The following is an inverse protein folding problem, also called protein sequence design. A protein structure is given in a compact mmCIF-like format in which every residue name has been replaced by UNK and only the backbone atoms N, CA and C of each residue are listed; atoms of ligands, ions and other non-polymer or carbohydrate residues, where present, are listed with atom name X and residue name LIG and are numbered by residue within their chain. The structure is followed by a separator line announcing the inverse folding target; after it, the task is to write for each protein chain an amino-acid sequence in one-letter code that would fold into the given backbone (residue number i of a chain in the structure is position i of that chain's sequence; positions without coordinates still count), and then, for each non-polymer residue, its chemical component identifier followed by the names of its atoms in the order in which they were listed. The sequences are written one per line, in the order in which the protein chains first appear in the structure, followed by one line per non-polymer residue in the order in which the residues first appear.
data_IF_886001767086
#
_entry.id   IF_886001767086
#
_cell.length_a   1.000
_cell.length_b   1.000
_cell.length_c   1.000
_cell.angle_alpha   90.00
_cell.angle_beta   90.00
_cell.angle_gamma   90.00
#
_symmetry.space_group_name_H-M   'P 1'
#
loop_
_entity.id
_entity.type
_entity.pdbx_description
1 polymer ?
#
# COMPACT_ATOMS: atom_id res chain seq x y z
N UNK A 1 22.84 -18.25 10.01
CA UNK A 1 22.65 -18.54 8.66
C UNK A 1 21.58 -18.26 7.96
N UNK A 2 20.97 -17.10 7.93
CA UNK A 2 19.49 -16.59 7.21
C UNK A 2 19.55 -16.95 5.62
N UNK A 3 18.25 -18.85 5.31
CA UNK A 3 18.29 -19.16 3.66
C UNK A 3 17.32 -17.83 3.24
N UNK A 4 17.62 -17.33 2.00
CA UNK A 4 16.88 -16.72 1.53
C UNK A 4 16.34 -17.60 0.55
N UNK A 5 15.28 -17.41 1.11
CA UNK A 5 14.22 -18.51 -0.21
C UNK A 5 14.20 -17.99 -1.50
N UNK A 6 14.73 -18.46 -2.65
CA UNK A 6 14.94 -17.97 -4.18
C UNK A 6 13.18 -17.89 -4.53
N UNK A 7 13.28 -16.62 -4.49
CA UNK A 7 11.97 -15.66 -5.05
C UNK A 7 11.76 -16.69 -6.78
N UNK A 8 10.81 -16.90 -6.88
CA UNK A 8 10.64 -17.42 -8.11
C UNK A 8 10.23 -16.11 -9.11
N UNK A 9 10.59 -15.92 -9.74
CA UNK A 9 10.35 -14.66 -11.44
C UNK A 9 8.91 -14.58 -11.55
N UNK A 10 8.43 -13.37 -11.68
CA UNK A 10 6.97 -13.12 -11.98
C UNK A 10 6.85 -12.49 -13.24
N UNK A 11 6.13 -12.57 -14.21
CA UNK A 11 5.90 -12.29 -15.17
C UNK A 11 5.10 -11.09 -15.71
N UNK A 12 5.49 -9.71 -15.80
CA UNK A 12 5.25 -8.32 -15.86
C UNK A 12 5.33 -7.78 -16.92
N UNK A 13 4.42 -7.18 -17.96
CA UNK A 13 5.15 -5.91 -19.05
C UNK A 13 5.82 -7.12 -20.30
N UNK A 14 5.58 -8.82 -20.02
CA UNK A 14 6.27 -8.99 -21.57
C UNK A 14 7.48 -9.76 -20.84
N UNK A 15 8.06 -8.99 -19.63
CA UNK A 15 9.72 -9.77 -19.08
C UNK A 15 9.34 -10.33 -17.83
N UNK A 16 10.20 -11.14 -17.57
CA UNK A 16 10.48 -11.90 -16.14
C UNK A 16 11.34 -11.15 -14.95
N UNK A 17 10.47 -10.89 -14.02
CA UNK A 17 11.14 -9.81 -12.69
C UNK A 17 11.20 -10.67 -11.93
N UNK A 18 12.29 -10.68 -11.65
CA UNK A 18 12.19 -10.96 -9.82
C UNK A 18 10.99 -10.01 -8.56
N UNK A 19 10.47 -10.25 -8.16
CA UNK A 19 9.52 -9.33 -7.38
C UNK A 19 9.75 -9.48 -5.83
N UNK A 20 10.54 -8.24 -5.27
CA UNK A 20 11.37 -8.50 -3.91
C UNK A 20 10.65 -7.51 -3.77
N UNK A 21 10.39 -7.61 -1.88
CA UNK A 21 9.41 -6.55 -1.29
C UNK A 21 9.62 -5.05 -1.16
N UNK A 22 10.72 -5.01 -1.50
CA UNK A 22 10.78 -3.18 -1.82
C UNK A 22 10.37 -3.10 -2.98
N UNK A 23 10.75 -3.55 -4.10
CA UNK A 23 10.16 -3.39 -5.37
C UNK A 23 8.58 -3.71 -5.38
N UNK A 24 7.96 -4.27 -4.47
CA UNK A 24 6.08 -4.46 -4.10
C UNK A 24 6.19 -3.41 -3.26
N UNK A 25 6.31 -2.85 -2.87
CA UNK A 25 6.55 -1.60 -1.85
C UNK A 25 6.19 -0.17 -2.75
N UNK A 26 7.16 0.05 -3.71
CA UNK A 26 7.66 0.86 -4.95
C UNK A 26 6.56 1.12 -5.86
N UNK A 27 6.43 -0.09 -6.01
CA UNK A 27 5.02 -0.42 -6.96
C UNK A 27 3.82 -0.30 -6.11
N UNK A 28 3.33 -0.09 -5.40
CA UNK A 28 2.04 -0.14 -4.64
C UNK A 28 2.14 1.42 -4.00
N UNK A 29 3.38 2.17 -3.54
CA UNK A 29 3.41 3.24 -3.35
C UNK A 29 2.76 4.59 -4.52
N UNK A 30 3.23 3.97 -5.64
CA UNK A 30 3.30 4.43 -7.09
C UNK A 30 1.59 4.05 -7.57
N UNK A 31 0.87 2.90 -7.44
CA UNK A 31 -0.48 2.78 -7.58
C UNK A 31 -1.34 3.49 -6.70
N UNK A 32 -1.12 3.94 -5.83
CA UNK A 32 -1.91 4.52 -4.33
C UNK A 32 -1.92 6.08 -5.10
N UNK A 33 -0.71 6.43 -5.29
CA UNK A 33 -0.58 7.69 -5.53
C UNK A 33 -1.34 8.17 -7.04
N UNK A 34 -1.23 6.86 -8.36
CA UNK A 34 -1.46 6.75 -9.23
C UNK A 34 -3.36 6.96 -9.29
N UNK A 35 -3.97 6.51 -8.47
CA UNK A 35 -5.20 5.88 -7.69
C UNK A 35 -5.87 7.26 -7.33
N UNK A 36 -5.39 7.85 -6.50
CA UNK A 36 -5.43 9.18 -5.88
C UNK A 36 -5.27 10.51 -7.49
N UNK A 37 -4.77 10.35 -8.15
CA UNK A 37 -4.67 11.24 -8.76
C UNK A 37 -5.63 11.24 -9.90
N UNK A 38 -5.79 10.40 -10.24
CA UNK A 38 -7.34 9.75 -10.90
C UNK A 38 -8.73 9.90 -10.42
N UNK A 39 -8.30 10.53 -9.24
CA UNK A 39 -9.81 10.56 -8.02
C UNK A 39 -10.40 8.85 -8.36
N UNK A 40 -9.88 8.23 -8.39
CA UNK A 40 -10.22 6.29 -7.81
C UNK A 40 -10.06 5.88 -6.76
N UNK A 41 -10.70 6.74 -5.71
CA UNK A 41 -10.43 6.71 -4.00
C UNK A 41 -11.07 5.33 -4.12
N UNK A 42 -11.77 4.03 -4.22
CA UNK A 42 -11.79 2.62 -4.21
C UNK A 42 -10.96 2.09 -4.50
N UNK A 43 -10.28 2.08 -5.54
CA UNK A 43 -9.19 1.64 -5.94
C UNK A 43 -7.43 2.18 -5.00
N UNK A 44 -7.43 3.02 -4.69
CA UNK A 44 -6.59 3.80 -3.89
C UNK A 44 -6.66 2.99 -2.12
N UNK A 45 -8.06 3.14 -1.94
CA UNK A 45 -7.97 2.83 -0.79
C UNK A 45 -7.33 0.93 -0.34
N UNK A 46 -8.12 0.02 -1.51
CA UNK A 46 -7.55 -1.34 -1.64
C UNK A 46 -5.94 -1.36 -1.72
N UNK A 47 -5.77 -0.52 -2.71
CA UNK A 47 -3.77 -0.37 -2.80
C UNK A 47 -3.26 0.07 -0.72
N UNK A 48 -3.91 0.89 -0.44
CA UNK A 48 -3.67 0.99 1.05
C UNK A 48 -3.89 -0.15 1.85
N UNK A 49 -4.95 -0.57 1.64
CA UNK A 49 -4.87 -2.01 2.37
C UNK A 49 -3.28 -3.32 2.17
N UNK A 50 -3.40 -2.93 0.92
CA UNK A 50 -2.15 -4.05 0.53
C UNK A 50 -1.03 -3.34 0.83
N UNK A 51 -0.47 -2.67 0.94
CA UNK A 51 0.29 -1.58 1.25
C UNK A 51 0.62 -1.57 2.86
N UNK A 52 -0.47 -1.12 3.51
CA UNK A 52 -0.75 -1.42 5.12
C UNK A 52 0.05 -3.29 5.38
N UNK A 53 -0.60 -4.37 5.11
CA UNK A 53 -0.72 -5.21 5.23
C UNK A 53 0.80 -5.76 4.77
N UNK A 54 1.37 -5.35 3.59
CA UNK A 54 2.88 -5.22 3.24
C UNK A 54 4.20 -4.67 3.95
N UNK A 55 3.78 -3.43 4.72
CA UNK A 55 4.40 -3.04 5.76
C UNK A 55 4.83 -3.71 6.94
N UNK A 56 3.24 -4.39 7.36
CA UNK A 56 3.43 -4.86 8.65
C UNK A 56 4.05 -6.32 8.58
N UNK A 57 3.92 -7.41 7.66
CA UNK A 57 4.76 -8.19 7.28
C UNK A 57 5.88 -8.55 7.08
N UNK A 58 6.99 -6.98 7.08
CA UNK A 58 8.58 -7.09 6.74
C UNK A 58 8.81 -7.14 8.34
N UNK A 59 10.22 -7.70 8.10
CA UNK A 59 11.35 -7.90 9.41
C UNK A 59 11.46 -6.03 9.93
N UNK A 60 11.17 -6.16 11.00
CA UNK A 60 11.67 -4.64 11.25
C UNK A 60 10.61 -3.59 11.27
N UNK A 61 9.20 -4.01 11.10
CA UNK A 61 7.97 -3.17 10.87
C UNK A 61 8.35 -2.04 11.88
N UNK A 62 7.80 -0.50 11.54
CA UNK A 62 7.44 -0.08 12.44
C UNK A 62 5.82 0.17 12.53
N UNK A 63 5.32 -0.55 11.69
CA UNK A 63 3.73 -0.07 11.79
C UNK A 63 2.91 -1.23 12.53
N UNK A 64 2.57 -1.05 13.59
CA UNK A 64 1.49 -2.08 14.11
C UNK A 64 0.24 -2.19 13.43
N UNK A 65 -0.34 -3.21 13.55
CA UNK A 65 -1.04 -4.16 13.18
C UNK A 65 -2.87 -2.96 13.62
N UNK A 66 -2.37 -2.57 14.79
CA UNK A 66 -3.53 -1.63 15.14
C UNK A 66 -3.58 -0.32 14.38
N UNK A 67 -2.33 0.23 14.20
CA UNK A 67 -2.10 1.24 13.41
C UNK A 67 -2.50 1.48 12.09
N UNK A 68 -2.33 0.24 11.46
CA UNK A 68 -3.13 -0.18 10.48
C UNK A 68 -4.35 -0.29 9.97
N UNK A 69 -4.43 -0.93 10.90
CA UNK A 69 -6.34 -0.05 11.32
C UNK A 69 -7.10 0.92 11.13
N UNK A 70 -6.01 1.51 12.43
CA UNK A 70 -6.68 2.96 12.17
C UNK A 70 -6.82 3.99 11.06
N UNK A 71 -5.75 3.67 10.37
CA UNK A 71 -5.32 4.60 9.15
C UNK A 71 -6.84 4.14 7.95
N UNK A 72 -6.88 2.83 8.06
CA UNK A 72 -7.95 2.54 7.25
C UNK A 72 -9.08 2.61 7.36
N UNK A 73 -9.45 2.65 9.11
CA UNK A 73 -10.55 2.91 9.64
C UNK A 73 -10.91 4.70 9.46
N UNK A 74 -10.00 5.42 9.34
CA UNK A 74 -10.15 6.89 8.56
C UNK A 74 -10.55 7.00 7.59
N UNK A 75 -9.88 6.64 6.65
CA UNK A 75 -9.90 6.54 4.93
C UNK A 75 -11.52 6.21 4.96
N UNK A 76 -11.94 4.66 5.48
CA UNK A 76 -12.96 4.92 4.95
C UNK A 76 -14.08 5.37 5.56
N UNK A 77 -13.86 6.39 6.49
CA UNK A 77 -15.12 6.66 7.23
C UNK A 77 -15.47 8.41 6.53
N UNK A 78 -14.08 8.68 6.30
CA UNK A 78 -14.15 10.07 4.95
C UNK A 78 -14.45 9.63 4.24
N UNK A 79 -13.98 8.43 3.25
CA UNK A 79 -15.22 7.91 2.23
C UNK A 79 -16.89 7.64 2.35
N UNK A 80 -17.07 7.35 3.64
CA UNK A 80 -18.72 7.65 3.65
C UNK A 80 -19.15 8.50 4.13
N UNK A 81 -18.78 9.58 4.30
CA UNK A 81 -19.27 10.91 4.72
C UNK A 81 -19.09 11.36 3.07
N UNK A 82 -18.37 11.22 1.77
CA UNK A 82 -18.63 11.75 0.92
C UNK A 82 -17.27 12.95 1.08
N UNK A 83 -16.57 13.03 1.95
CA UNK A 83 -14.85 13.55 2.31
C UNK A 83 -13.90 12.92 1.47
N UNK A 84 -13.89 13.39 0.43
CA UNK A 84 -13.02 12.96 -0.89
C UNK A 84 -11.63 13.50 -0.11
N UNK A 85 -11.80 14.38 -0.07
CA UNK A 85 -10.34 15.40 0.25
C UNK A 85 -9.65 14.88 1.62
N UNK A 86 -10.31 14.66 2.52
CA UNK A 86 -9.46 14.22 3.58
C UNK A 86 -9.66 12.77 4.05
N UNK A 87 -10.16 12.27 2.83
CA UNK A 87 -9.75 10.56 2.13
C UNK A 87 -8.21 10.53 1.82
N UNK A 88 -8.45 11.42 0.83
CA UNK A 88 -6.95 11.49 0.14
C UNK A 88 -5.90 11.98 0.94
N UNK A 89 -6.12 12.82 1.43
CA UNK A 89 -4.86 13.13 2.73
C UNK A 89 -4.81 12.30 3.79
N UNK A 90 -5.38 11.59 4.30
CA UNK A 90 -4.87 10.73 5.08
C UNK A 90 -4.18 9.15 4.28
N UNK A 91 -4.87 8.81 3.07
CA UNK A 91 -3.86 7.99 2.00
C UNK A 91 -2.40 8.32 1.84
N UNK A 92 -2.47 9.89 1.23
CA UNK A 92 -1.23 10.35 1.04
C UNK A 92 0.28 10.65 2.68
N UNK A 93 -0.75 10.55 3.58
CA UNK A 93 -0.24 11.47 5.10
C UNK A 93 0.55 9.50 5.30
N UNK A 94 0.35 8.42 5.00
CA UNK A 94 0.46 7.06 4.87
C UNK A 94 1.54 7.01 4.12
N UNK A 95 1.33 7.12 2.32
CA UNK A 95 2.61 7.11 2.00
C UNK A 95 3.85 7.78 1.38
N UNK A 96 3.73 9.00 2.21
CA UNK A 96 4.87 9.66 2.71
C UNK A 96 5.93 9.39 4.33
N UNK A 97 5.21 8.28 4.69
CA UNK A 97 5.41 8.09 6.18
C UNK A 97 6.65 7.01 6.16
#
# INVERSE_FOLDING_TARGET
MVHFKAQKPTYMNGEYTIVTTPFLQDMLDSALIANIQHGNIEAAYEVLDLLINLTQSMEGATLTEHEGKIILSKVKAAMKQGDLASAKQHMVEFALR
#
